data_IF_767142774864
#
_entry.id   IF_767142774864
#
_cell.length_a   1.000
_cell.length_b   1.000
_cell.length_c   1.000
_cell.angle_alpha   90.00
_cell.angle_beta   90.00
_cell.angle_gamma   90.00
#
_symmetry.space_group_name_H-M   'P 1'
#
loop_
_entity.id
_entity.type
_entity.pdbx_description
1 polymer ?
#
# COMPACT_ATOMS: atom_id res chain seq x y z
N UNK A 1 -0.76 -22.44 -30.40
CA UNK A 1 -2.58 -22.30 -30.37
C UNK A 1 -3.05 -21.41 -29.62
N UNK A 2 -4.63 -20.80 -30.05
CA UNK A 2 -4.93 -19.59 -29.63
C UNK A 2 -5.30 -20.24 -28.13
N UNK A 3 -5.17 -19.32 -26.95
CA UNK A 3 -6.35 -19.40 -25.88
C UNK A 3 -7.60 -18.80 -26.33
N UNK A 4 -8.69 -19.67 -25.93
CA UNK A 4 -10.13 -19.45 -26.35
C UNK A 4 -10.30 -18.73 -24.91
N UNK A 5 -10.37 -17.22 -24.69
CA UNK A 5 -11.05 -16.43 -23.79
C UNK A 5 -12.61 -17.16 -23.58
N UNK A 6 -12.86 -17.84 -22.47
CA UNK A 6 -13.93 -17.97 -21.87
C UNK A 6 -14.76 -16.78 -21.99
N UNK A 7 -15.81 -15.91 -22.43
CA UNK A 7 -16.71 -15.26 -22.89
C UNK A 7 -17.21 -15.45 -21.44
N UNK A 8 -17.52 -15.16 -20.75
CA UNK A 8 -18.05 -15.10 -19.38
C UNK A 8 -19.10 -14.23 -19.34
N UNK A 9 -20.14 -15.11 -19.46
CA UNK A 9 -21.33 -15.32 -19.81
C UNK A 9 -22.11 -13.53 -18.54
N UNK A 10 -22.55 -12.16 -19.24
CA UNK A 10 -22.74 -11.02 -18.49
C UNK A 10 -24.12 -11.76 -17.45
N UNK A 11 -23.95 -11.88 -16.17
CA UNK A 11 -25.11 -12.18 -15.28
C UNK A 11 -25.55 -10.45 -14.95
N UNK A 12 -26.81 -10.45 -14.97
CA UNK A 12 -27.75 -9.21 -14.76
C UNK A 12 -27.98 -9.35 -12.70
N UNK A 13 -28.29 -8.34 -12.59
CA UNK A 13 -28.75 -8.30 -10.83
C UNK A 13 -30.33 -8.34 -10.93
N UNK A 14 -30.08 -9.49 -10.29
CA UNK A 14 -31.35 -10.56 -9.80
C UNK A 14 -32.34 -9.36 -9.44
N UNK A 15 -32.54 -8.63 -8.58
CA UNK A 15 -33.32 -6.86 -8.29
C UNK A 15 -33.59 -6.56 -9.01
N UNK A 16 -32.85 -5.61 -9.35
CA UNK A 16 -33.15 -4.59 -10.70
C UNK A 16 -33.90 -5.64 -11.57
N UNK A 17 -34.02 -6.91 -12.34
CA UNK A 17 -34.44 -7.06 -13.66
C UNK A 17 -35.77 -8.02 -12.79
N UNK A 18 -36.20 -7.98 -10.99
CA UNK A 18 -37.34 -8.76 -10.71
C UNK A 18 -38.31 -7.69 -10.39
N UNK A 19 -37.38 -5.99 -9.78
CA UNK A 19 -38.08 -4.83 -8.82
C UNK A 19 -38.53 -4.09 -10.43
N UNK A 20 -37.69 -3.86 -11.31
CA UNK A 20 -37.65 -2.55 -12.53
C UNK A 20 -37.76 -2.89 -13.63
N UNK A 21 -37.50 -4.40 -13.96
CA UNK A 21 -37.33 -4.70 -15.61
C UNK A 21 -36.06 -4.41 -15.88
N UNK A 22 -35.19 -3.89 -15.02
CA UNK A 22 -34.09 -3.38 -15.96
C UNK A 22 -32.47 -4.34 -15.48
N UNK A 23 -31.88 -4.44 -17.00
CA UNK A 23 -31.14 -5.49 -17.34
C UNK A 23 -29.90 -4.59 -16.59
N UNK A 24 -29.42 -4.14 -15.33
CA UNK A 24 -28.24 -3.48 -14.87
C UNK A 24 -27.15 -5.29 -14.93
N UNK A 25 -25.92 -4.97 -14.99
CA UNK A 25 -24.71 -5.82 -14.66
C UNK A 25 -24.84 -6.03 -13.06
N UNK A 26 -24.71 -7.65 -12.77
CA UNK A 26 -23.83 -7.84 -11.62
C UNK A 26 -22.47 -7.78 -11.22
N UNK A 27 -22.63 -6.82 -9.89
CA UNK A 27 -21.08 -6.75 -9.84
C UNK A 27 -20.71 -7.44 -8.30
N UNK A 28 -21.60 -8.20 -7.64
CA UNK A 28 -21.58 -8.82 -6.85
C UNK A 28 -22.05 -10.23 -6.54
N UNK A 29 -22.33 -11.00 -5.48
CA UNK A 29 -23.04 -12.69 -5.46
C UNK A 29 -22.55 -12.49 -3.94
N UNK A 30 -23.92 -12.43 -3.13
CA UNK A 30 -24.59 -13.14 -2.28
C UNK A 30 -24.44 -14.29 -1.90
N UNK A 31 -23.43 -15.53 -1.12
CA UNK A 31 -23.30 -16.56 -1.15
C UNK A 31 -24.36 -17.37 -0.34
N UNK A 32 -25.21 -16.67 0.38
CA UNK A 32 -26.05 -17.04 1.49
C UNK A 32 -27.59 -17.17 0.38
N UNK A 33 -27.73 -16.15 0.09
CA UNK A 33 -28.89 -16.07 -0.78
C UNK A 33 -28.69 -16.19 -2.32
N UNK A 34 -27.59 -17.00 -2.91
CA UNK A 34 -26.92 -17.49 -4.62
C UNK A 34 -27.21 -16.42 -5.19
N UNK A 35 -27.65 -15.14 -4.74
CA UNK A 35 -28.16 -14.05 -5.95
C UNK A 35 -26.96 -12.99 -6.52
N UNK A 36 -26.98 -12.92 -7.83
CA UNK A 36 -26.08 -11.60 -7.86
C UNK A 36 -26.81 -10.41 -8.01
N UNK A 37 -25.99 -9.34 -7.57
CA UNK A 37 -26.38 -7.90 -7.13
C UNK A 37 -25.65 -6.76 -8.05
N UNK A 38 -26.30 -5.98 -8.56
CA UNK A 38 -25.75 -4.80 -8.85
C UNK A 38 -24.64 -4.05 -7.30
N UNK A 39 -23.73 -3.35 -7.44
CA UNK A 39 -23.86 -2.29 -6.55
C UNK A 39 -24.27 -1.61 -5.57
N UNK A 40 -25.13 -1.19 -6.08
CA UNK A 40 -26.52 -0.23 -5.09
C UNK A 40 -27.38 -1.63 -4.38
N UNK A 41 -27.46 -2.60 -5.05
CA UNK A 41 -28.52 -3.17 -4.73
C UNK A 41 -27.64 -4.68 -3.47
N UNK A 42 -26.43 -4.52 -3.36
CA UNK A 42 -25.16 -5.11 -2.54
C UNK A 42 -24.99 -4.40 -1.40
N UNK A 43 -24.89 -3.27 -1.65
CA UNK A 43 -24.80 -1.94 -0.50
C UNK A 43 -25.76 -1.81 0.22
N UNK A 44 -27.22 -1.76 -0.15
CA UNK A 44 -28.51 -2.52 0.26
C UNK A 44 -28.71 -3.57 1.11
N UNK A 45 -28.23 -4.91 0.16
CA UNK A 45 -28.40 -6.24 1.13
C UNK A 45 -27.19 -6.14 2.02
N UNK A 46 -26.24 -5.53 2.16
CA UNK A 46 -25.69 -5.44 3.44
C UNK A 46 -26.08 -5.01 4.70
N UNK A 47 -26.90 -3.50 4.29
CA UNK A 47 -27.32 -2.68 5.25
C UNK A 47 -28.58 -2.92 5.74
N UNK A 48 -29.20 -4.03 5.24
CA UNK A 48 -30.82 -4.78 6.07
C UNK A 48 -30.16 -5.17 7.33
N UNK A 49 -30.70 -5.20 8.19
CA UNK A 49 -30.29 -5.88 9.37
C UNK A 49 -30.76 -7.47 9.36
N UNK A 50 -31.74 -7.98 8.20
CA UNK A 50 -31.94 -9.26 7.62
C UNK A 50 -30.67 -10.29 7.08
N UNK A 51 -30.07 -8.83 6.37
CA UNK A 51 -28.95 -9.38 5.50
C UNK A 51 -27.46 -8.92 5.56
N UNK A 52 -27.15 -8.28 6.92
CA UNK A 52 -26.12 -7.60 7.36
C UNK A 52 -24.68 -8.95 7.46
N UNK A 53 -25.54 -10.29 7.71
CA UNK A 53 -24.19 -11.20 8.03
C UNK A 53 -23.87 -11.79 6.83
N UNK A 54 -24.66 -11.44 5.86
CA UNK A 54 -24.38 -12.00 4.41
C UNK A 54 -23.07 -11.92 3.84
N UNK A 55 -22.67 -12.56 3.21
CA UNK A 55 -21.14 -12.71 2.76
C UNK A 55 -21.42 -12.26 1.22
N UNK A 56 -21.25 -11.08 0.72
CA UNK A 56 -21.09 -10.37 -0.17
C UNK A 56 -20.10 -10.18 -1.03
N UNK A 57 -19.50 -11.61 -1.86
CA UNK A 57 -18.14 -11.23 -2.40
C UNK A 57 -18.63 -10.45 -3.89
N UNK A 58 -17.35 -10.00 -4.39
CA UNK A 58 -17.27 -8.96 -6.03
C UNK A 58 -17.58 -10.16 -6.80
N UNK A 59 -17.87 -10.37 -7.87
CA UNK A 59 -18.00 -11.23 -9.03
C UNK A 59 -16.26 -10.62 -9.77
N UNK A 60 -15.84 -11.72 -10.06
CA UNK A 60 -14.92 -10.96 -10.78
C UNK A 60 -15.34 -10.42 -12.56
N UNK A 61 -14.85 -9.30 -12.63
CA UNK A 61 -15.91 -8.69 -13.49
C UNK A 61 -14.31 -9.24 -14.73
N UNK A 62 -14.99 -9.67 -15.69
CA UNK A 62 -13.87 -9.91 -17.45
C UNK A 62 -13.48 -8.51 -17.98
N UNK A 63 -14.13 -7.39 -17.02
CA UNK A 63 -13.95 -5.69 -18.04
C UNK A 63 -13.83 -5.12 -16.42
N UNK A 64 -12.06 -4.91 -16.52
CA UNK A 64 -11.96 -4.17 -15.06
C UNK A 64 -13.08 -2.36 -14.77
N UNK A 65 -13.50 -2.54 -13.53
CA UNK A 65 -14.54 -1.80 -13.90
C UNK A 65 -13.94 -0.25 -13.45
N UNK A 66 -12.78 -0.02 -13.82
CA UNK A 66 -12.17 1.76 -14.01
C UNK A 66 -12.82 1.92 -15.16
N UNK A 67 -13.59 3.17 -15.31
CA UNK A 67 -13.69 3.63 -16.47
C UNK A 67 -12.58 4.21 -17.19
N UNK A 68 -11.86 4.23 -16.63
CA UNK A 68 -10.25 5.10 -17.52
C UNK A 68 -10.28 6.58 -16.78
N UNK A 69 -11.33 6.88 -16.76
CA UNK A 69 -11.79 8.35 -16.27
C UNK A 69 -10.92 8.52 -14.83
N UNK A 70 -9.77 8.94 -15.14
CA UNK A 70 -9.12 9.44 -13.60
C UNK A 70 -9.53 11.29 -13.81
N UNK A 71 -9.92 11.61 -12.59
CA UNK A 71 -10.21 13.17 -12.37
C UNK A 71 -8.92 13.58 -11.39
N UNK A 72 -8.49 14.77 -11.40
CA UNK A 72 -7.73 15.07 -10.59
C UNK A 72 -8.05 15.49 -9.21
N UNK A 73 -8.52 14.96 -8.14
CA UNK A 73 -8.97 14.85 -6.88
C UNK A 73 -8.01 16.33 -6.41
N UNK A 74 -6.99 16.34 -6.04
CA UNK A 74 -6.52 17.77 -5.39
C UNK A 74 -4.79 17.60 -5.42
N UNK A 75 -4.28 18.87 -4.95
CA UNK A 75 -2.83 17.86 -4.12
C UNK A 75 -2.67 18.14 -2.56
N UNK A 76 -1.61 17.43 -2.54
CA UNK A 76 -1.20 17.62 -0.37
C UNK A 76 -1.23 18.90 -0.05
N UNK A 77 -1.44 19.22 0.95
CA UNK A 77 -0.89 20.88 1.60
C UNK A 77 -1.63 21.63 0.67
N UNK A 78 -2.62 22.28 -0.19
CA UNK A 78 -3.49 23.25 -0.51
C UNK A 78 -4.43 23.67 0.85
N UNK A 79 -4.98 22.72 1.58
CA UNK A 79 -5.87 23.52 2.54
C UNK A 79 -5.36 23.49 3.41
N UNK A 80 -5.89 25.72 3.77
CA UNK A 80 -5.55 26.42 4.88
C UNK A 80 -5.20 26.10 5.77
N UNK A 81 -5.47 25.51 6.61
CA UNK A 81 -4.96 25.04 8.05
C UNK A 81 -3.46 24.81 8.27
N UNK A 82 -2.90 25.16 7.53
CA UNK A 82 -0.92 24.93 7.81
C UNK A 82 -1.02 26.55 7.52
N UNK A 83 -0.82 27.48 8.67
CA UNK A 83 -0.19 28.61 8.59
C UNK A 83 1.23 28.82 7.50
N UNK A 84 1.74 27.55 7.05
CA UNK A 84 2.63 27.87 5.94
C UNK A 84 2.60 26.86 5.45
N UNK A 85 2.14 27.13 3.75
CA UNK A 85 2.06 26.49 2.89
C UNK A 85 3.71 25.19 3.23
N UNK A 86 3.08 23.82 3.60
CA UNK A 86 3.92 22.66 3.55
C UNK A 86 4.49 22.30 2.17
N UNK A 87 6.00 22.73 2.12
CA UNK A 87 6.10 22.19 1.28
C UNK A 87 7.66 21.08 1.12
N UNK A 88 7.53 20.14 0.25
CA UNK A 88 8.14 18.94 0.54
C UNK A 88 9.80 19.27 -0.36
N UNK A 89 10.49 18.69 -0.01
CA UNK A 89 12.25 18.98 -0.63
C UNK A 89 12.26 18.16 -1.74
N UNK A 90 12.19 16.41 -1.21
CA UNK A 90 11.81 15.35 -2.30
C UNK A 90 11.64 14.34 -1.71
N UNK A 91 9.89 14.21 -2.41
CA UNK A 91 8.91 12.85 -2.24
C UNK A 91 9.85 11.94 -2.60
N UNK A 92 9.86 10.93 -2.00
CA UNK A 92 10.57 9.69 -2.47
C UNK A 92 9.65 8.11 -2.25
N UNK A 93 8.61 8.22 -1.48
CA UNK A 93 8.19 7.19 -1.22
C UNK A 93 6.69 7.16 -0.07
N UNK A 94 5.83 6.61 -0.26
CA UNK A 94 4.58 6.56 0.34
C UNK A 94 4.16 5.29 0.78
N UNK A 95 3.12 4.64 2.01
CA UNK A 95 2.51 4.16 2.29
C UNK A 95 1.07 4.45 3.38
N UNK A 96 0.10 3.85 2.66
CA UNK A 96 -1.49 4.31 3.57
C UNK A 96 -1.36 2.99 4.29
N UNK A 97 -1.63 3.66 6.06
CA UNK A 97 -1.89 2.61 6.80
C UNK A 97 -4.05 2.42 6.84
N UNK A 98 -4.35 1.19 6.16
CA UNK A 98 -5.69 1.61 7.26
C UNK A 98 -6.41 1.65 8.09
N UNK A 99 -5.38 0.55 9.35
CA UNK A 99 -5.63 0.57 10.57
C UNK A 99 -5.39 1.87 11.16
N UNK A 100 -4.36 2.76 11.03
CA UNK A 100 -4.57 3.96 11.28
C UNK A 100 -4.65 4.91 10.96
N UNK A 101 -5.60 5.32 9.36
CA UNK A 101 -6.10 5.93 8.34
C UNK A 101 -5.07 6.87 8.42
N UNK A 102 -3.83 6.08 8.21
CA UNK A 102 -2.35 7.97 7.64
C UNK A 102 -2.08 7.16 6.34
N UNK A 103 -1.99 8.69 5.65
CA UNK A 103 -0.79 8.54 4.65
C UNK A 103 0.37 8.95 5.18
N UNK A 104 1.64 8.02 5.18
CA UNK A 104 2.99 8.21 5.57
C UNK A 104 3.80 8.68 4.11
N UNK A 105 4.47 9.79 3.98
CA UNK A 105 5.33 10.80 2.80
C UNK A 105 6.39 10.19 3.49
N UNK A 106 7.20 9.88 2.13
CA UNK A 106 8.98 9.98 2.96
C UNK A 106 9.36 11.52 2.06
N UNK A 107 10.10 12.39 2.75
CA UNK A 107 10.65 13.45 2.07
C UNK A 107 12.06 13.17 2.07
N UNK A 108 12.59 12.53 1.46
CA UNK A 108 14.27 12.13 1.58
C UNK A 108 15.40 13.00 2.12
N UNK A 109 15.36 14.34 0.97
CA UNK A 109 16.23 15.27 1.38
C UNK A 109 15.80 16.62 2.51
N UNK A 110 14.54 16.44 2.82
CA UNK A 110 14.19 16.88 4.03
C UNK A 110 14.73 15.70 5.50
N UNK A 111 14.73 14.79 5.73
CA UNK A 111 15.30 13.37 6.30
C UNK A 111 14.33 13.19 7.40
N UNK A 112 13.19 13.16 6.51
CA UNK A 112 11.01 13.53 7.51
C UNK A 112 10.42 12.51 6.34
N UNK A 113 9.83 11.85 7.54
CA UNK A 113 8.14 11.20 6.92
C UNK A 113 7.76 12.00 7.67
N UNK A 114 5.94 12.12 7.02
CA UNK A 114 5.07 12.90 7.46
C UNK A 114 4.14 11.84 7.41
N UNK A 115 2.97 12.22 8.50
CA UNK A 115 2.10 11.52 8.37
C UNK A 115 0.78 12.66 8.45
N UNK A 116 -0.31 11.92 7.42
CA UNK A 116 -1.56 12.57 7.28
C UNK A 116 -2.93 12.05 7.60
N UNK A 117 -3.88 12.53 8.20
CA UNK A 117 -5.15 12.18 8.68
C UNK A 117 -5.75 11.63 6.91
N UNK A 118 -6.28 10.52 6.67
CA UNK A 118 -7.15 10.46 6.00
C UNK A 118 -8.67 11.42 6.49
N UNK A 119 -8.65 11.93 6.43
CA UNK A 119 -10.63 11.95 6.31
C UNK A 119 -11.59 11.20 5.46
N UNK A 120 -12.74 11.20 6.46
CA UNK A 120 -13.33 10.43 6.06
C UNK A 120 -13.76 9.67 4.87
N UNK A 121 -13.73 7.97 4.55
CA UNK A 121 -14.53 7.57 3.72
C UNK A 121 -15.76 7.42 3.15
N UNK A 122 -16.05 8.47 2.33
CA UNK A 122 -17.47 9.28 1.83
C UNK A 122 -17.68 9.73 0.87
N UNK A 123 -19.12 9.81 -0.11
CA UNK A 123 -19.31 10.76 -0.97
C UNK A 123 -18.47 12.17 -1.01
N UNK A 124 -18.49 12.50 -0.17
CA UNK A 124 -17.61 13.89 -0.03
C UNK A 124 -16.09 13.56 0.18
N UNK A 125 -15.05 13.18 -0.71
CA UNK A 125 -13.71 13.49 -0.77
C UNK A 125 -12.93 14.80 -0.78
N UNK A 126 -13.34 15.22 -0.03
CA UNK A 126 -12.83 16.26 0.48
C UNK A 126 -11.18 16.19 0.83
N UNK A 127 -10.13 16.43 0.21
CA UNK A 127 -8.76 16.05 0.30
C UNK A 127 -8.15 16.85 1.55
N UNK A 128 -9.12 16.93 2.57
CA UNK A 128 -8.26 17.13 3.78
C UNK A 128 -7.51 16.43 4.59
N UNK A 129 -6.11 16.13 4.07
CA UNK A 129 -5.06 15.83 4.62
C UNK A 129 -4.60 16.30 5.69
N UNK A 130 -4.79 16.77 6.98
CA UNK A 130 -4.66 17.33 7.98
C UNK A 130 -3.14 16.66 8.39
N UNK A 131 -2.21 17.03 8.39
CA UNK A 131 -0.81 17.05 8.62
C UNK A 131 -0.87 16.25 10.28
N UNK A 132 -0.47 15.11 10.97
CA UNK A 132 -0.41 14.40 12.05
C UNK A 132 0.82 14.38 13.12
N UNK A 133 1.53 13.88 11.99
CA UNK A 133 3.09 14.07 12.40
C UNK A 133 4.11 14.56 11.69
N UNK A 134 5.51 14.31 12.16
CA UNK A 134 6.80 14.88 11.06
C UNK A 134 7.46 14.21 12.08
N UNK A 135 8.12 13.07 11.91
CA UNK A 135 9.17 12.42 11.94
C UNK A 135 10.32 12.72 11.30
N UNK A 136 11.21 13.37 12.39
CA UNK A 136 13.15 13.81 11.63
C UNK A 136 13.99 12.38 12.12
N UNK A 137 14.48 12.23 10.97
CA UNK A 137 15.43 10.98 10.82
C UNK A 137 16.83 11.60 10.74
N UNK A 138 17.76 10.70 11.41
CA UNK A 138 19.01 11.03 11.57
C UNK A 138 20.02 10.41 10.13
N UNK A 139 19.54 10.17 8.93
CA UNK A 139 19.61 9.59 8.32
C UNK A 139 18.08 10.07 6.69
N UNK A 140 18.92 9.77 5.56
CA UNK A 140 18.27 10.33 4.54
C UNK A 140 17.42 8.71 4.40
N UNK A 141 16.21 8.42 4.16
CA UNK A 141 14.99 7.88 3.76
C UNK A 141 14.74 7.54 2.23
N UNK A 142 14.30 6.17 2.43
CA UNK A 142 14.01 6.11 1.02
C UNK A 142 12.39 6.03 0.64
N UNK A 143 12.20 4.66 1.14
CA UNK A 143 10.80 4.07 1.18
C UNK A 143 10.30 4.26 2.85
N UNK A 144 9.12 3.87 2.71
CA UNK A 144 8.36 3.31 4.11
C UNK A 144 7.22 2.32 4.09
N UNK A 145 7.11 1.63 4.82
CA UNK A 145 6.20 0.38 5.08
C UNK A 145 5.89 0.48 6.67
N UNK A 146 4.73 0.03 7.06
CA UNK A 146 3.81 0.26 7.58
C UNK A 146 3.98 -1.13 8.16
N UNK A 147 4.06 -1.32 9.43
CA UNK A 147 3.51 -2.83 10.31
C UNK A 147 2.33 -2.44 11.30
N UNK A 148 1.49 -2.57 10.42
CA UNK A 148 -0.13 -2.45 11.33
C UNK A 148 0.32 -3.63 12.35
N UNK A 149 0.56 -4.52 12.21
CA UNK A 149 0.63 -5.72 13.55
C UNK A 149 1.00 -5.03 14.77
N UNK A 150 1.82 -4.23 14.80
CA UNK A 150 2.87 -4.39 16.27
C UNK A 150 3.20 -2.63 16.04
N UNK A 151 2.58 -1.64 14.93
CA UNK A 151 2.51 -0.30 15.46
C UNK A 151 3.88 0.24 14.94
N UNK A 152 4.64 0.05 13.96
CA UNK A 152 6.07 0.50 13.69
C UNK A 152 6.12 0.43 11.95
N UNK A 153 6.89 1.27 12.07
CA UNK A 153 7.90 1.63 10.63
C UNK A 153 9.10 0.59 9.93
N UNK A 154 8.72 0.35 8.85
CA UNK A 154 10.33 -0.27 8.29
C UNK A 154 10.46 0.65 7.26
N UNK A 155 12.04 1.48 7.52
CA UNK A 155 11.89 2.33 6.56
C UNK A 155 13.64 1.87 5.69
N UNK A 156 13.54 2.15 4.33
CA UNK A 156 14.94 1.74 3.85
C UNK A 156 15.53 3.45 3.67
N UNK A 157 16.80 3.09 3.70
CA UNK A 157 18.17 4.54 3.73
C UNK A 157 18.86 4.00 2.45
N UNK A 158 19.06 4.75 1.47
CA UNK A 158 20.12 4.35 0.36
C UNK A 158 21.21 4.40 0.39
N UNK A 159 21.66 5.79 1.30
CA UNK A 159 22.83 6.43 1.19
C UNK A 159 23.72 5.29 2.72
N UNK A 160 22.80 4.84 3.34
CA UNK A 160 23.26 4.10 4.48
C UNK A 160 23.36 2.53 4.07
N UNK A 161 22.26 2.01 3.03
CA UNK A 161 22.39 0.88 2.40
C UNK A 161 21.38 -0.07 3.56
N UNK A 162 20.72 0.82 4.21
CA UNK A 162 20.12 0.02 5.32
C UNK A 162 18.48 -0.13 4.95
N UNK A 163 18.00 -1.39 5.91
CA UNK A 163 16.79 -1.18 6.48
C UNK A 163 16.65 -1.50 7.67
N UNK A 164 15.66 -0.24 8.51
CA UNK A 164 15.60 -0.18 9.99
C UNK A 164 13.87 -0.34 10.52
N UNK A 165 13.45 -1.09 11.16
CA UNK A 165 12.42 -0.88 11.75
C UNK A 165 12.50 -0.28 13.15
N UNK A 166 11.50 0.81 13.55
CA UNK A 166 11.44 1.86 14.29
C UNK A 166 9.67 1.71 14.67
N UNK A 167 9.15 2.24 16.24
CA UNK A 167 8.50 2.61 16.45
C UNK A 167 7.84 3.87 15.56
N UNK A 168 6.31 3.99 15.73
CA UNK A 168 5.78 4.91 14.25
C UNK A 168 6.10 6.26 15.00
N UNK A 169 6.59 6.51 16.06
CA UNK A 169 7.06 7.82 16.33
C UNK A 169 8.03 8.35 16.12
N UNK A 170 9.10 7.32 15.56
CA UNK A 170 10.43 7.42 15.51
C UNK A 170 11.73 7.40 16.16
N UNK A 171 11.04 7.27 17.11
CA UNK A 171 12.01 7.37 18.72
C UNK A 171 13.04 6.04 19.23
N UNK A 172 12.27 4.78 18.71
CA UNK A 172 13.17 3.50 19.18
C UNK A 172 13.47 3.26 17.94
N UNK A 173 14.52 2.22 17.75
CA UNK A 173 15.18 1.42 17.05
C UNK A 173 14.95 0.25 17.50
N UNK A 174 14.19 -0.75 16.59
CA UNK A 174 14.00 -2.21 16.71
C UNK A 174 14.84 -3.28 16.03
N UNK A 175 15.34 -3.29 14.99
CA UNK A 175 16.45 -3.61 14.60
C UNK A 175 16.82 -2.91 12.92
N UNK A 176 17.94 -3.35 12.73
CA UNK A 176 18.89 -2.65 11.53
C UNK A 176 19.41 -4.30 10.66
N UNK A 177 19.02 -3.87 9.59
CA UNK A 177 19.91 -4.65 8.45
C UNK A 177 20.62 -4.11 7.70
N UNK A 178 21.70 -4.73 7.41
CA UNK A 178 22.74 -3.45 6.67
C UNK A 178 23.81 -3.33 7.34
N UNK A 179 25.15 -2.43 6.89
CA UNK A 179 26.25 -2.06 7.24
C UNK A 179 26.05 -0.67 7.69
N UNK A 180 26.42 0.03 8.41
CA UNK A 180 26.14 1.30 8.13
C UNK A 180 27.58 2.00 7.65
N UNK A 181 27.02 2.98 6.75
CA UNK A 181 28.70 3.20 5.78
C UNK A 181 29.01 4.68 5.99
N UNK A 182 30.43 4.86 5.87
CA UNK A 182 30.38 6.18 5.93
C UNK A 182 30.34 6.85 4.41
N UNK A 183 29.58 7.39 3.74
CA UNK A 183 29.75 7.81 2.56
C UNK A 183 30.64 7.45 1.57
N UNK A 184 29.81 6.60 0.61
CA UNK A 184 30.93 6.59 -0.97
C UNK A 184 31.42 5.21 -0.43
N UNK A 185 31.28 3.93 -0.63
CA UNK A 185 32.11 2.53 -1.24
C UNK A 185 31.06 1.91 -1.93
N UNK A 186 31.83 0.40 -2.29
CA UNK A 186 31.01 -0.70 -3.16
C UNK A 186 30.33 -1.61 -2.00
N UNK A 187 28.73 -1.55 -2.32
CA UNK A 187 28.02 -1.96 -1.69
C UNK A 187 29.04 -3.64 -1.33
N UNK A 188 28.98 -4.14 -0.27
CA UNK A 188 29.12 -5.58 0.03
C UNK A 188 27.81 -6.32 -0.32
N UNK A 189 28.39 -7.94 -0.46
CA UNK A 189 26.92 -9.17 -0.39
C UNK A 189 26.12 -9.00 0.53
N UNK A 190 26.52 -8.42 2.00
CA UNK A 190 25.40 -8.71 2.81
C UNK A 190 24.63 -6.94 2.91
N UNK A 191 25.13 -6.36 2.20
CA UNK A 191 24.28 -5.10 2.46
C UNK A 191 22.71 -5.27 1.18
N UNK A 192 22.36 -4.14 1.69
CA UNK A 192 21.07 -3.90 0.67
C UNK A 192 21.44 -2.72 -0.18
N UNK A 193 22.00 -2.90 -1.07
CA UNK A 193 22.55 -1.69 -1.95
C UNK A 193 21.37 -1.31 -2.77
N UNK A 194 21.51 0.42 -2.53
CA UNK A 194 20.48 1.02 -2.95
C UNK A 194 19.18 0.56 -3.12
N UNK A 195 18.51 0.49 -1.49
CA UNK A 195 17.03 0.19 -1.02
C UNK A 195 15.67 1.22 -1.64
N UNK A 196 15.21 0.66 -2.96
CA UNK A 196 14.46 1.77 -2.91
C UNK A 196 12.90 1.84 -2.88
N UNK A 197 13.07 0.61 -2.62
CA UNK A 197 11.51 0.21 -2.41
C UNK A 197 11.18 -1.57 -1.02
N UNK A 198 10.33 -0.77 -0.66
CA UNK A 198 10.02 -1.97 0.86
C UNK A 198 8.58 -2.07 1.29
N UNK A 199 8.10 -3.60 0.78
CA UNK A 199 6.62 -4.28 1.23
C UNK A 199 7.33 -5.13 2.54
N UNK A 200 6.03 -5.29 3.07
CA UNK A 200 6.39 -6.53 3.99
C UNK A 200 5.07 -7.48 3.96
N UNK A 201 4.87 -8.92 4.05
CA UNK A 201 3.58 -9.24 3.96
C UNK A 201 3.32 -9.86 5.48
N UNK A 202 1.91 -8.98 5.73
CA UNK A 202 1.37 -9.31 7.60
C UNK A 202 1.57 -10.82 7.54
N UNK A 203 0.98 -11.39 6.80
CA UNK A 203 0.33 -12.84 7.14
C UNK A 203 1.64 -13.17 7.41
N UNK A 204 2.77 -13.39 6.49
CA UNK A 204 3.85 -14.16 6.77
C UNK A 204 5.14 -13.89 8.21
N UNK A 205 4.88 -12.21 8.33
CA UNK A 205 6.05 -11.71 8.56
C UNK A 205 7.54 -11.67 7.98
N UNK A 206 7.58 -11.68 6.54
CA UNK A 206 8.44 -11.26 5.94
C UNK A 206 8.50 -10.05 5.19
N UNK A 207 9.32 -9.15 5.22
CA UNK A 207 9.92 -8.26 4.53
C UNK A 207 10.47 -8.29 3.29
N UNK A 208 10.06 -7.87 2.52
CA UNK A 208 10.84 -7.63 1.21
C UNK A 208 11.40 -6.42 0.89
N UNK A 209 12.36 -5.92 0.41
CA UNK A 209 12.87 -5.37 -0.30
C UNK A 209 14.09 -5.22 -1.17
N UNK A 210 13.47 -4.33 -2.12
CA UNK A 210 14.36 -4.09 -3.48
C UNK A 210 15.90 -3.31 -3.63
N UNK A 211 16.69 -4.19 -3.48
CA UNK A 211 18.36 -4.39 -3.27
C UNK A 211 18.82 -3.64 -4.75
N UNK A 212 18.05 -2.53 -5.69
CA UNK A 212 17.93 -2.39 -6.78
C UNK A 212 19.96 -2.59 -7.59
N UNK A 213 20.83 -1.80 -7.17
CA UNK A 213 22.44 -1.91 -7.32
C UNK A 213 22.48 -3.18 -7.40
N UNK A 214 21.97 -4.09 -6.48
CA UNK A 214 22.26 -6.07 -6.79
C UNK A 214 21.26 -6.66 -7.37
N UNK A 215 20.27 -5.96 -8.28
CA UNK A 215 19.10 -6.62 -9.17
C UNK A 215 18.64 -7.48 -8.32
N UNK A 216 18.99 -7.63 -6.96
CA UNK A 216 18.27 -8.64 -6.43
C UNK A 216 16.72 -8.12 -5.56
N UNK A 217 16.13 -9.12 -5.30
CA UNK A 217 14.85 -8.58 -3.93
C UNK A 217 15.41 -9.28 -2.54
N UNK A 218 15.61 -9.10 -1.17
CA UNK A 218 16.05 -9.15 -0.31
C UNK A 218 14.78 -9.89 0.49
N UNK A 219 14.75 -11.11 1.40
CA UNK A 219 14.14 -11.06 2.30
C UNK A 219 14.77 -11.31 3.97
N UNK A 220 13.77 -10.25 4.93
CA UNK A 220 13.94 -10.09 5.67
C UNK A 220 12.96 -10.68 6.91
N UNK A 221 13.12 -11.53 7.90
CA UNK A 221 12.41 -11.63 9.35
C UNK A 221 12.10 -10.21 9.63
N UNK A 222 10.51 -10.27 9.85
CA UNK A 222 10.07 -8.76 10.65
C UNK A 222 10.75 -8.76 11.90
N UNK A 223 10.49 -10.39 12.52
CA UNK A 223 10.78 -10.40 14.20
C UNK A 223 12.06 -9.38 14.27
N UNK A 224 13.07 -9.81 13.65
CA UNK A 224 14.74 -9.64 14.23
C UNK A 224 15.05 -8.48 13.20
N UNK A 225 15.13 -8.58 11.89
CA UNK A 225 15.64 -8.30 10.44
C UNK A 225 16.77 -9.38 10.23
N UNK A 226 16.57 -10.75 10.42
CA UNK A 226 17.50 -11.11 9.98
C UNK A 226 17.30 -11.93 8.59
N UNK A 227 17.99 -12.03 7.77
CA UNK A 227 17.98 -12.50 6.40
C UNK A 227 17.59 -14.32 6.17
N UNK A 228 16.29 -14.11 5.75
CA UNK A 228 15.55 -15.10 4.73
C UNK A 228 16.09 -15.75 3.92
N UNK A 229 16.76 -14.72 3.21
CA UNK A 229 17.34 -15.52 1.28
C UNK A 229 17.05 -14.55 0.61
N UNK A 230 16.75 -14.43 -1.02
CA UNK A 230 17.28 -13.70 -1.83
C UNK A 230 16.64 -14.49 -3.06
N UNK A 231 15.79 -12.85 -3.95
CA UNK A 231 15.14 -13.49 -5.21
C UNK A 231 15.91 -12.88 -6.23
N UNK A 232 16.72 -13.13 -7.43
CA UNK A 232 17.79 -12.62 -8.36
C UNK A 232 18.76 -12.49 -8.04
N UNK A 233 19.69 -12.41 -9.21
CA UNK A 233 21.12 -11.75 -8.56
C UNK A 233 21.69 -11.90 -10.33
N UNK A 234 22.66 -11.30 -10.68
CA UNK A 234 23.66 -11.01 -12.13
C UNK A 234 23.72 -12.41 -12.36
N UNK A 235 24.41 -13.44 -11.59
CA UNK A 235 24.79 -14.27 -11.84
C UNK A 235 24.17 -15.55 -12.11
N UNK A 236 22.84 -15.47 -12.39
CA UNK A 236 22.24 -16.38 -12.51
C UNK A 236 21.75 -16.39 -13.99
N UNK A 237 21.85 -15.20 -14.71
CA UNK A 237 21.43 -15.53 -16.18
C UNK A 237 22.68 -16.13 -16.91
N UNK A 238 22.74 -17.18 -16.76
CA UNK A 238 22.72 -18.51 -17.48
C UNK A 238 21.98 -19.26 -18.57
N UNK A 239 22.01 -18.28 -19.33
CA UNK A 239 21.42 -19.00 -20.84
C UNK A 239 21.84 -19.81 -21.96
#
# INVERSE_FOLDING_TARGET
MPHKLHHSVKTNCAKCQSEENETLQASHQCVECSCKLCHDHASLHQKYQKFKSHQVKLLGFSEVPFSGKFEFCGLLGLDSDIEKPLSFVHVSGLHISRKHKLLFVVDSKADKIYSFELSKTGADLSNSFKLKNCIQLNFSPCAVCVDDSDDTLIITSEELGMVTKMSMDGQERIWKFGKERQRMGRFDEEDVAEPSSVVMDPQSGIVYVASSAQHRIVKLSNKDGSLLGEIGNIQQAGI
#
